data_IF_327126675492
#
_entry.id   IF_327126675492
#
_cell.length_a   1.000
_cell.length_b   1.000
_cell.length_c   1.000
_cell.angle_alpha   90.00
_cell.angle_beta   90.00
_cell.angle_gamma   90.00
#
_symmetry.space_group_name_H-M   'P 1'
#
loop_
_entity.id
_entity.type
_entity.pdbx_description
1 polymer ?
#
# COMPACT_ATOMS: atom_id res chain seq x y z
N UNK A 1 67.65 -10.98 -21.37
CA UNK A 1 66.16 -11.21 -22.13
C UNK A 1 65.56 -12.24 -22.74
N UNK A 2 64.99 -13.22 -21.56
CA UNK A 2 64.22 -14.31 -21.58
C UNK A 2 62.87 -14.68 -20.82
N UNK A 3 62.84 -13.64 -20.46
CA UNK A 3 61.89 -14.34 -18.99
C UNK A 3 60.75 -13.27 -19.00
N UNK A 4 60.12 -12.32 -19.90
CA UNK A 4 58.99 -11.41 -19.88
C UNK A 4 58.19 -11.74 -20.67
N UNK A 5 58.44 -12.91 -21.84
CA UNK A 5 57.19 -13.26 -22.76
C UNK A 5 56.39 -14.09 -22.33
N UNK A 6 56.37 -14.98 -21.35
CA UNK A 6 55.56 -15.99 -20.86
C UNK A 6 54.02 -15.21 -20.21
N UNK A 7 54.33 -14.28 -19.43
CA UNK A 7 53.61 -13.82 -18.39
C UNK A 7 52.53 -12.90 -19.09
N UNK A 8 52.49 -12.48 -20.19
CA UNK A 8 51.48 -11.30 -20.63
C UNK A 8 50.96 -12.42 -21.46
N UNK A 9 51.20 -13.50 -22.11
CA UNK A 9 50.07 -14.53 -22.95
C UNK A 9 49.11 -15.26 -21.80
N UNK A 10 49.09 -15.15 -20.39
CA UNK A 10 48.47 -15.93 -19.79
C UNK A 10 47.22 -14.67 -18.73
N UNK A 11 48.14 -14.02 -18.76
CA UNK A 11 47.50 -12.51 -18.23
C UNK A 11 46.19 -12.44 -19.32
N UNK A 12 46.29 -11.84 -20.82
CA UNK A 12 45.63 -11.91 -22.15
C UNK A 12 44.41 -13.01 -22.00
N UNK A 13 44.40 -14.49 -21.69
CA UNK A 13 43.83 -15.24 -21.75
C UNK A 13 42.90 -15.75 -20.72
N UNK A 14 43.55 -14.94 -19.51
CA UNK A 14 42.77 -14.71 -18.32
C UNK A 14 41.41 -13.65 -18.37
N UNK A 15 41.94 -12.44 -19.11
CA UNK A 15 41.36 -11.27 -19.12
C UNK A 15 40.14 -11.52 -20.29
N UNK A 16 40.99 -12.25 -21.47
CA UNK A 16 39.14 -12.72 -22.14
C UNK A 16 38.27 -14.17 -21.32
N UNK A 17 38.83 -14.89 -20.62
CA UNK A 17 38.04 -15.99 -19.49
C UNK A 17 37.25 -14.85 -18.89
N UNK A 18 37.47 -13.96 -18.16
CA UNK A 18 36.95 -12.65 -17.27
C UNK A 18 36.05 -12.44 -18.08
N UNK A 19 36.09 -11.62 -19.49
CA UNK A 19 35.13 -11.11 -20.12
C UNK A 19 34.25 -11.55 -20.61
N UNK A 20 34.41 -13.28 -21.22
CA UNK A 20 33.41 -13.78 -21.16
C UNK A 20 32.52 -14.24 -20.37
N UNK A 21 32.59 -14.27 -18.61
CA UNK A 21 31.74 -14.85 -17.99
C UNK A 21 31.00 -13.82 -16.95
N UNK A 22 30.95 -12.52 -17.86
CA UNK A 22 29.97 -11.21 -17.81
C UNK A 22 29.00 -11.19 -18.30
N UNK A 23 28.67 -11.66 -19.38
CA UNK A 23 27.92 -11.87 -20.45
C UNK A 23 26.30 -12.30 -19.63
N UNK A 24 25.76 -11.38 -18.88
CA UNK A 24 24.67 -11.85 -17.87
C UNK A 24 23.53 -12.33 -18.81
N UNK A 25 23.19 -13.53 -18.31
CA UNK A 25 22.16 -14.41 -18.90
C UNK A 25 21.14 -13.68 -18.55
N UNK A 26 20.47 -12.99 -19.40
CA UNK A 26 19.34 -12.07 -19.70
C UNK A 26 18.25 -13.21 -20.16
N UNK A 27 17.64 -13.94 -19.00
CA UNK A 27 16.71 -14.36 -19.12
C UNK A 27 15.47 -13.85 -19.74
N UNK A 28 14.36 -14.20 -20.82
CA UNK A 28 13.36 -13.43 -21.48
C UNK A 28 12.78 -12.61 -20.48
N UNK A 29 12.67 -12.86 -19.15
CA UNK A 29 12.06 -12.40 -18.01
C UNK A 29 12.23 -10.82 -17.77
N UNK A 30 13.56 -10.62 -17.83
CA UNK A 30 14.64 -9.60 -17.83
C UNK A 30 14.37 -8.54 -18.50
N UNK A 31 14.03 -8.74 -19.59
CA UNK A 31 13.97 -8.05 -21.25
C UNK A 31 12.33 -7.50 -20.90
N UNK A 32 11.46 -8.07 -20.80
CA UNK A 32 9.82 -7.60 -20.33
C UNK A 32 9.94 -6.59 -19.00
N UNK A 33 10.55 -6.86 -18.34
CA UNK A 33 10.80 -6.12 -16.79
C UNK A 33 11.45 -4.72 -17.12
N UNK A 34 12.89 -4.43 -17.61
CA UNK A 34 13.15 -3.56 -18.36
C UNK A 34 12.63 -2.96 -19.25
N UNK A 35 11.97 -3.29 -20.35
CA UNK A 35 11.58 -2.36 -21.50
C UNK A 35 10.16 -2.10 -20.58
N UNK A 36 9.51 -2.37 -19.76
CA UNK A 36 8.93 -1.80 -18.99
C UNK A 36 8.89 -1.11 -17.77
N UNK A 37 10.21 -1.15 -17.32
CA UNK A 37 10.83 -0.24 -16.16
C UNK A 37 9.90 1.46 -16.02
N UNK A 38 9.48 1.66 -15.36
CA UNK A 38 9.41 2.65 -14.52
C UNK A 38 7.74 3.00 -14.96
N UNK A 39 6.91 1.86 -16.12
CA UNK A 39 5.84 2.21 -16.59
C UNK A 39 4.91 1.36 -14.66
N UNK A 40 3.35 2.46 -14.88
CA UNK A 40 2.57 1.82 -14.42
C UNK A 40 1.65 0.84 -15.22
N UNK A 41 1.60 -0.34 -14.97
CA UNK A 41 0.74 -1.22 -15.66
C UNK A 41 -0.80 -1.28 -14.86
N UNK A 42 -1.79 -1.82 -16.03
CA UNK A 42 -3.30 -2.14 -15.69
C UNK A 42 -3.61 -3.58 -16.47
N UNK A 43 -3.85 -4.49 -14.92
CA UNK A 43 -3.92 -5.82 -15.64
C UNK A 43 -5.53 -5.63 -15.69
N UNK A 44 -5.96 -5.62 -17.50
CA UNK A 44 -6.57 -6.02 -18.19
C UNK A 44 -7.53 -7.05 -17.76
N UNK A 45 -7.26 -8.32 -17.61
CA UNK A 45 -7.77 -9.34 -17.69
C UNK A 45 -8.45 -9.77 -16.36
N UNK A 46 -8.77 -9.27 -15.34
CA UNK A 46 -9.37 -9.37 -13.51
C UNK A 46 -9.85 -8.36 -13.31
N UNK A 47 -9.37 -7.97 -12.07
CA UNK A 47 -10.10 -6.59 -11.60
C UNK A 47 -9.57 -4.86 -11.87
N UNK A 48 -8.54 -4.64 -12.92
CA UNK A 48 -7.88 -3.54 -13.20
C UNK A 48 -6.92 -3.49 -12.27
N UNK A 49 -6.23 -4.07 -11.75
CA UNK A 49 -5.31 -4.08 -10.36
C UNK A 49 -3.87 -3.14 -11.55
N UNK A 50 -3.62 -2.59 -10.51
CA UNK A 50 -2.30 -1.55 -10.61
C UNK A 50 -1.07 -2.03 -9.98
N UNK A 51 0.32 -1.66 -11.33
CA UNK A 51 1.22 -2.35 -10.71
C UNK A 51 2.39 -1.19 -11.24
N UNK A 52 3.48 -1.12 -10.30
CA UNK A 52 4.77 -0.33 -10.79
C UNK A 52 5.88 -0.86 -11.06
N UNK A 53 6.27 -0.68 -12.35
CA UNK A 53 7.70 -1.46 -12.61
C UNK A 53 8.94 -0.75 -12.09
N UNK A 54 9.54 -0.50 -10.78
CA UNK A 54 10.55 -0.26 -10.27
C UNK A 54 11.68 -0.41 -11.43
N UNK A 55 11.99 0.75 -11.96
CA UNK A 55 13.42 1.35 -12.73
C UNK A 55 14.99 0.81 -11.80
N UNK A 56 14.98 0.45 -10.57
CA UNK A 56 15.98 0.16 -9.66
C UNK A 56 16.48 -1.59 -9.54
N UNK A 57 15.26 -2.42 -9.90
CA UNK A 57 15.00 -3.17 -9.34
C UNK A 57 14.54 -4.01 -10.00
N UNK A 58 14.05 -3.74 -11.75
CA UNK A 58 12.90 -4.02 -12.60
C UNK A 58 11.77 -5.34 -12.00
N UNK A 59 11.66 -4.75 -10.44
CA UNK A 59 9.92 -5.78 -10.33
C UNK A 59 9.00 -5.31 -10.45
N UNK A 60 8.20 -5.50 -10.04
CA UNK A 60 6.75 -4.95 -10.07
C UNK A 60 5.99 -5.09 -8.67
N UNK A 61 5.39 -3.51 -8.53
CA UNK A 61 5.28 -3.70 -6.85
C UNK A 61 3.41 -2.87 -6.89
N UNK A 62 3.09 -3.98 -6.40
CA UNK A 62 1.36 -4.02 -6.76
C UNK A 62 1.15 -2.31 -6.01
N UNK A 63 0.11 -1.75 -6.50
CA UNK A 63 0.05 -0.32 -5.92
C UNK A 63 -1.24 -0.10 -4.80
N UNK A 64 -2.16 -1.56 -5.15
CA UNK A 64 -3.41 -1.00 -4.61
C UNK A 64 -4.36 0.01 -4.04
N UNK A 65 -4.80 0.02 -2.99
CA UNK A 65 -5.54 1.35 -2.94
C UNK A 65 -4.60 2.94 -2.65
N UNK A 66 -5.05 4.01 -2.90
CA UNK A 66 -3.94 5.39 -3.10
C UNK A 66 -3.32 5.70 -2.74
N UNK A 67 -3.93 5.45 -1.21
CA UNK A 67 -3.00 6.05 -0.26
C UNK A 67 -1.67 5.02 0.03
N UNK A 68 -2.07 3.66 -0.77
CA UNK A 68 -0.86 2.75 -0.45
C UNK A 68 -0.04 2.77 -1.33
N UNK A 69 -0.51 2.66 -2.36
CA UNK A 69 -0.02 3.73 -3.89
C UNK A 69 1.20 4.47 -3.73
N UNK A 70 0.50 5.96 -2.97
CA UNK A 70 0.65 7.27 -2.74
C UNK A 70 2.16 7.00 -1.75
N UNK A 71 2.04 5.93 -0.76
CA UNK A 71 2.58 5.74 0.56
C UNK A 71 4.45 5.01 -0.29
N UNK A 72 3.93 3.79 -0.83
CA UNK A 72 4.82 3.01 -1.92
C UNK A 72 5.73 3.80 -2.81
N UNK A 73 5.56 4.50 -3.47
CA UNK A 73 5.51 6.16 -4.40
C UNK A 73 6.77 6.83 -4.60
N UNK A 74 6.37 7.42 -2.55
CA UNK A 74 7.29 7.96 -1.78
C UNK A 74 8.57 7.22 -1.67
N UNK A 75 8.21 6.16 -0.79
CA UNK A 75 9.34 5.06 -0.39
C UNK A 75 10.46 4.96 -1.33
N UNK A 76 9.83 4.24 -2.67
CA UNK A 76 10.62 4.34 -3.69
C UNK A 76 11.27 5.67 -4.59
N UNK A 77 11.01 7.26 -4.45
CA UNK A 77 11.10 7.91 -4.80
C UNK A 77 12.44 8.55 -4.60
N UNK A 78 13.16 9.29 -5.83
CA UNK A 78 14.77 9.60 -5.59
C UNK A 78 14.61 11.11 -5.00
N UNK A 79 15.01 11.81 -4.36
CA UNK A 79 15.31 13.13 -4.09
C UNK A 79 16.13 14.28 -5.31
N UNK A 80 15.35 15.13 -5.61
CA UNK A 80 15.71 15.87 -6.27
C UNK A 80 15.99 16.83 -6.07
N UNK A 81 16.67 17.96 -6.43
CA UNK A 81 16.81 19.44 -6.09
C UNK A 81 15.83 20.24 -6.84
N UNK A 82 15.72 21.23 -6.77
CA UNK A 82 14.56 22.41 -7.00
C UNK A 82 15.23 22.65 -8.48
N UNK A 83 16.32 23.14 -8.71
CA UNK A 83 16.75 23.32 -9.73
C UNK A 83 16.97 21.58 -10.67
N UNK A 84 17.39 20.80 -10.65
CA UNK A 84 17.20 20.42 -11.30
C UNK A 84 15.44 19.55 -11.71
N UNK A 85 14.91 19.79 -10.81
CA UNK A 85 13.35 19.03 -11.28
C UNK A 85 12.67 20.40 -12.02
N UNK A 86 13.22 21.45 -12.04
CA UNK A 86 12.63 22.46 -12.79
C UNK A 86 13.55 22.26 -14.29
N UNK A 87 14.17 21.29 -14.88
CA UNK A 87 14.71 21.57 -16.06
C UNK A 87 14.01 19.84 -16.86
N UNK A 88 12.66 19.64 -16.01
CA UNK A 88 11.97 18.48 -16.53
C UNK A 88 10.44 19.26 -17.16
N UNK A 89 10.14 19.32 -17.86
CA UNK A 89 8.66 20.04 -18.70
C UNK A 89 7.26 19.54 -17.49
N UNK A 90 6.86 20.56 -17.46
CA UNK A 90 5.58 20.36 -16.50
C UNK A 90 4.79 19.43 -17.16
N UNK A 91 4.00 18.58 -16.70
CA UNK A 91 2.48 18.45 -17.25
C UNK A 91 1.11 18.98 -17.03
N UNK A 92 0.44 19.46 -17.75
CA UNK A 92 -0.98 19.78 -17.62
C UNK A 92 -1.84 18.85 -17.23
N UNK A 93 -1.91 18.38 -16.20
CA UNK A 93 -2.43 17.05 -15.23
C UNK A 93 -2.59 17.67 -13.65
N UNK A 94 -3.49 17.03 -12.89
CA UNK A 94 -3.99 17.46 -11.38
C UNK A 94 -4.30 18.68 -11.23
N UNK A 95 -4.91 19.82 -12.48
CA UNK A 95 -5.29 20.97 -12.39
C UNK A 95 -6.39 20.97 -11.48
N UNK A 96 -7.00 20.36 -10.63
CA UNK A 96 -7.97 20.50 -10.00
C UNK A 96 -8.31 20.65 -8.79
N UNK A 97 -7.46 21.68 -8.12
CA UNK A 97 -7.06 22.04 -6.95
C UNK A 97 -7.76 23.35 -6.74
N UNK A 98 -7.40 24.04 -5.25
CA UNK A 98 -7.67 25.11 -5.29
C UNK A 98 -6.86 26.09 -6.03
N UNK A 99 -7.57 27.17 -6.53
CA UNK A 99 -6.57 28.25 -7.57
C UNK A 99 -7.22 29.57 -6.81
N UNK A 100 -6.21 30.43 -5.91
CA UNK A 100 -6.71 31.31 -5.12
C UNK A 100 -6.46 32.63 -6.01
N UNK A 101 -6.09 32.65 -7.21
CA UNK A 101 -5.68 33.86 -8.15
C UNK A 101 -6.55 33.72 -9.28
N UNK A 102 -7.08 32.44 -9.70
CA UNK A 102 -7.50 32.33 -10.72
C UNK A 102 -6.89 32.58 -12.37
N UNK A 103 -5.55 32.13 -12.20
CA UNK A 103 -4.91 31.58 -13.75
C UNK A 103 -4.82 30.59 -13.96
N UNK A 104 -5.56 29.63 -13.38
CA UNK A 104 -5.93 28.30 -13.61
C UNK A 104 -4.64 27.48 -13.06
N UNK A 105 -3.54 27.86 -12.47
CA UNK A 105 -2.77 26.91 -12.05
C UNK A 105 -2.87 26.74 -10.63
N UNK A 106 -2.66 25.28 -9.82
CA UNK A 106 -3.69 25.29 -8.84
C UNK A 106 -2.45 25.75 -7.39
N UNK A 107 -2.76 26.53 -6.12
CA UNK A 107 -2.15 26.98 -5.40
C UNK A 107 -1.19 25.66 -4.98
N UNK A 108 -1.11 24.35 -5.16
CA UNK A 108 0.00 22.94 -4.54
C UNK A 108 0.88 23.05 -5.61
N UNK A 109 0.59 23.36 -7.01
CA UNK A 109 1.41 23.60 -8.39
C UNK A 109 2.72 24.44 -8.04
N UNK A 110 1.88 25.59 -7.69
CA UNK A 110 2.30 27.29 -7.94
C UNK A 110 3.02 26.92 -6.60
N UNK A 111 2.67 26.56 -5.19
CA UNK A 111 3.61 26.40 -4.04
C UNK A 111 4.95 25.74 -4.48
N UNK A 112 4.95 24.54 -5.33
CA UNK A 112 5.84 23.52 -5.81
C UNK A 112 6.84 24.42 -6.88
N UNK A 113 6.37 24.86 -7.70
CA UNK A 113 7.23 25.71 -8.71
C UNK A 113 7.90 26.90 -7.89
N UNK A 114 7.04 27.56 -6.39
CA UNK A 114 7.53 28.66 -5.90
C UNK A 114 7.19 29.80 -6.83
N UNK A 115 5.32 30.09 -7.52
CA UNK A 115 4.90 31.03 -7.47
C UNK A 115 4.30 31.39 -6.29
N UNK A 116 3.74 32.66 -6.43
CA UNK A 116 3.07 33.65 -5.52
C UNK A 116 1.59 33.27 -5.76
N UNK A 117 0.79 32.06 -4.93
CA UNK A 117 -0.51 32.28 -4.92
C UNK A 117 -1.87 33.37 -5.26
N UNK A 118 -1.48 34.27 -4.97
CA UNK A 118 -2.51 35.18 -4.86
C UNK A 118 -2.20 36.27 -6.28
N UNK A 119 -1.30 35.70 -7.13
CA UNK A 119 -0.67 36.90 -8.31
C UNK A 119 -0.77 35.71 -9.69
N UNK A 120 -1.67 36.06 -10.07
CA UNK A 120 -1.77 34.99 -11.49
C UNK A 120 -0.39 35.58 -12.44
N UNK A 121 0.23 36.49 -12.56
CA UNK A 121 1.67 36.71 -12.78
C UNK A 121 2.99 37.24 -12.03
N UNK A 122 3.47 36.08 -11.59
CA UNK A 122 4.34 36.12 -10.09
C UNK A 122 6.15 37.06 -10.68
N UNK A 123 5.63 36.87 -11.81
CA UNK A 123 6.71 37.90 -12.15
C UNK A 123 6.80 39.58 -12.86
N UNK A 124 5.65 39.93 -13.25
CA UNK A 124 4.68 40.90 -13.91
C UNK A 124 5.06 41.10 -15.58
N UNK A 125 5.70 40.20 -16.17
CA UNK A 125 6.13 40.05 -17.39
C UNK A 125 4.78 40.63 -18.25
N UNK A 126 3.49 39.85 -18.14
CA UNK A 126 2.82 39.97 -18.80
C UNK A 126 1.96 38.62 -18.95
N UNK A 127 2.47 37.63 -18.86
CA UNK A 127 2.18 36.33 -18.78
C UNK A 127 2.00 35.47 -17.51
N UNK A 128 1.06 34.78 -17.37
CA UNK A 128 0.44 34.21 -16.08
C UNK A 128 1.12 33.06 -16.27
N UNK A 129 1.17 32.78 -14.66
CA UNK A 129 2.03 31.58 -14.59
C UNK A 129 1.98 30.29 -14.59
N UNK A 130 0.90 30.10 -14.78
CA UNK A 130 0.50 28.61 -15.86
C UNK A 130 0.99 28.98 -17.11
N UNK A 131 0.51 30.03 -18.04
CA UNK A 131 1.47 29.73 -19.83
C UNK A 131 2.53 29.98 -19.25
N UNK A 132 3.45 30.05 -18.84
CA UNK A 132 4.61 30.25 -18.25
C UNK A 132 5.22 28.80 -18.39
N UNK A 133 4.57 28.35 -16.94
CA UNK A 133 4.99 26.78 -16.52
C UNK A 133 4.70 25.73 -17.84
N UNK A 134 3.53 25.75 -18.58
CA UNK A 134 3.68 25.01 -19.21
C UNK A 134 4.37 25.04 -20.68
N UNK A 135 4.94 26.19 -20.56
CA UNK A 135 5.49 26.67 -22.60
C UNK A 135 6.64 26.93 -21.68
N UNK A 136 7.55 26.30 -20.63
CA UNK A 136 8.41 26.57 -20.19
C UNK A 136 9.49 27.45 -20.33
N UNK A 137 9.02 28.83 -20.14
CA UNK A 137 8.95 29.66 -19.25
C UNK A 137 9.52 30.08 -18.05
N UNK A 138 10.20 31.28 -17.62
CA UNK A 138 10.42 30.55 -16.11
C UNK A 138 9.15 32.06 -14.91
N UNK A 139 8.36 31.60 -14.00
CA UNK A 139 7.90 32.11 -14.44
C UNK A 139 7.81 32.89 -12.84
N UNK A 140 9.20 33.37 -12.63
CA UNK A 140 9.53 34.20 -11.96
C UNK A 140 10.69 35.11 -11.98
N UNK A 141 10.79 35.06 -13.52
CA UNK A 141 11.69 35.95 -13.88
C UNK A 141 12.20 35.48 -15.57
N UNK A 142 13.19 36.32 -15.94
CA UNK A 142 12.82 36.64 -17.33
C UNK A 142 13.81 35.22 -18.26
N UNK A 143 13.08 34.88 -19.17
CA UNK A 143 13.14 34.48 -20.31
C UNK A 143 12.55 32.77 -19.91
N UNK A 144 13.42 31.87 -20.84
CA UNK A 144 13.00 30.56 -21.02
C UNK A 144 13.46 29.80 -19.77
N UNK A 145 13.40 28.49 -19.12
CA UNK A 145 13.53 27.67 -18.71
C UNK A 145 14.30 26.64 -19.28
N UNK A 146 15.71 26.37 -18.83
CA UNK A 146 16.18 25.46 -19.34
C UNK A 146 15.91 23.69 -19.19
N UNK A 147 15.82 23.52 -20.33
CA UNK A 147 14.75 21.80 -20.34
C UNK A 147 15.84 21.11 -20.72
N UNK A 148 16.24 20.35 -19.72
CA UNK A 148 17.27 18.80 -19.98
C UNK A 148 16.21 18.09 -20.14
N UNK A 149 16.56 17.35 -21.57
CA UNK A 149 15.63 16.27 -22.46
C UNK A 149 16.65 14.73 -21.77
N UNK A 150 17.82 15.37 -21.68
CA UNK A 150 18.60 13.51 -21.32
C UNK A 150 18.54 13.34 -19.60
N UNK A 151 18.63 14.43 -18.84
CA UNK A 151 17.78 14.40 -17.53
C UNK A 151 16.48 13.57 -17.39
N UNK A 152 15.84 14.16 -18.02
CA UNK A 152 14.20 13.53 -18.45
C UNK A 152 14.27 12.16 -18.68
N UNK A 153 14.56 11.81 -19.88
CA UNK A 153 14.75 10.13 -19.94
C UNK A 153 15.82 9.39 -19.25
N UNK A 154 16.86 9.93 -18.22
CA UNK A 154 17.67 9.51 -17.69
C UNK A 154 16.75 9.58 -16.43
N UNK A 155 16.04 10.00 -15.85
CA UNK A 155 14.89 10.16 -14.66
C UNK A 155 13.24 9.37 -15.31
N UNK A 156 13.28 8.72 -16.41
CA UNK A 156 11.93 8.61 -17.12
C UNK A 156 11.52 6.79 -15.94
N UNK A 157 10.32 7.29 -15.97
CA UNK A 157 9.55 6.43 -15.26
C UNK A 157 9.66 6.69 -13.57
N UNK A 158 10.79 7.25 -12.57
CA UNK A 158 11.08 7.89 -11.70
C UNK A 158 9.47 8.45 -10.90
N UNK A 159 9.85 8.27 -9.95
CA UNK A 159 9.16 9.00 -8.64
C UNK A 159 10.21 10.12 -8.37
N UNK A 160 9.63 11.22 -7.93
CA UNK A 160 10.58 12.12 -7.73
C UNK A 160 10.20 13.01 -6.78
N UNK A 161 10.99 13.04 -5.24
CA UNK A 161 10.55 13.95 -4.56
C UNK A 161 11.43 15.45 -4.20
N UNK A 162 10.93 16.29 -3.98
CA UNK A 162 11.63 17.28 -3.77
C UNK A 162 12.32 17.83 -2.30
N UNK A 163 13.25 17.69 -2.41
CA UNK A 163 13.70 17.96 -0.70
C UNK A 163 14.22 19.10 -0.35
N UNK A 164 13.78 20.15 -1.05
CA UNK A 164 14.31 21.82 -0.62
C UNK A 164 13.07 22.24 -0.77
N UNK A 165 11.65 21.38 -0.44
CA UNK A 165 10.91 22.36 -0.55
C UNK A 165 9.80 21.32 0.52
N UNK A 166 8.51 21.09 0.64
CA UNK A 166 7.39 20.30 1.34
C UNK A 166 7.46 18.60 1.24
N UNK A 167 8.59 18.46 0.19
CA UNK A 167 8.33 17.21 0.04
C UNK A 167 7.50 16.85 -0.87
N UNK A 168 6.95 17.35 -2.03
CA UNK A 168 5.98 17.03 -3.45
C UNK A 168 6.80 16.20 -4.11
N UNK A 169 5.94 15.26 -4.55
CA UNK A 169 6.21 14.24 -5.51
C UNK A 169 5.76 14.63 -7.12
N UNK A 170 6.93 13.39 -7.86
CA UNK A 170 6.31 14.12 -8.73
C UNK A 170 6.46 12.61 -9.61
N UNK A 171 5.69 12.35 -11.21
CA UNK A 171 6.15 11.59 -11.79
C UNK A 171 6.80 11.50 -13.01
N UNK A 172 7.80 11.48 -13.73
CA UNK A 172 8.36 11.41 -14.93
C UNK A 172 7.99 10.39 -15.48
N UNK A 173 6.51 10.81 -16.93
CA UNK A 173 6.61 9.71 -17.49
C UNK A 173 7.41 9.56 -19.03
N UNK A 174 7.69 7.93 -18.74
CA UNK A 174 8.08 7.31 -19.97
C UNK A 174 7.75 7.68 -21.38
N UNK A 175 6.80 7.92 -21.60
CA UNK A 175 5.91 8.55 -23.23
C UNK A 175 6.01 9.62 -23.31
N UNK A 176 6.12 10.29 -22.57
CA UNK A 176 6.57 12.31 -22.96
C UNK A 176 7.87 12.87 -21.91
N UNK A 177 8.04 12.19 -21.22
CA UNK A 177 9.36 12.29 -20.42
C UNK A 177 8.87 14.20 -19.76
N UNK A 178 7.75 14.31 -19.45
CA UNK A 178 7.41 15.47 -18.54
C UNK A 178 7.46 15.00 -17.10
N UNK A 179 6.92 15.68 -15.90
CA UNK A 179 6.84 15.65 -15.15
C UNK A 179 5.65 15.75 -14.73
N UNK A 180 4.67 14.96 -14.00
CA UNK A 180 3.30 15.20 -13.43
C UNK A 180 3.20 14.99 -11.83
N UNK A 181 2.76 16.25 -11.33
CA UNK A 181 2.37 16.63 -10.05
C UNK A 181 1.71 15.38 -9.80
N UNK A 182 1.93 14.65 -8.68
CA UNK A 182 1.03 13.67 -7.90
C UNK A 182 0.37 14.49 -7.09
N UNK A 183 0.76 15.52 -6.21
CA UNK A 183 -0.27 15.71 -5.16
C UNK A 183 -1.14 15.42 -3.79
N UNK A 184 -2.13 15.06 -4.00
CA UNK A 184 -2.71 14.26 -3.10
C UNK A 184 -2.82 12.67 -3.32
N UNK A 185 -3.08 11.38 -2.25
CA UNK A 185 -3.21 10.19 -2.97
C UNK A 185 -4.59 9.46 -4.44
N UNK A 186 -5.29 10.80 -4.43
CA UNK A 186 -6.20 10.12 -5.23
C UNK A 186 -5.77 11.25 -6.71
N UNK A 187 -5.44 12.07 -6.34
CA UNK A 187 -4.61 12.90 -7.69
C UNK A 187 -3.59 12.06 -8.12
N UNK A 188 -3.00 11.58 -7.51
CA UNK A 188 -1.66 10.83 -8.09
C UNK A 188 -2.29 9.14 -8.39
N UNK A 189 -3.11 8.69 -8.04
CA UNK A 189 -4.12 7.52 -7.78
C UNK A 189 -4.26 7.11 -9.46
N UNK A 190 -5.69 8.76 -9.56
CA UNK A 190 -5.94 8.66 -10.99
C UNK A 190 -5.34 9.00 -12.17
N UNK A 191 -3.91 9.40 -12.24
CA UNK A 191 -3.17 10.21 -12.76
C UNK A 191 -2.26 9.10 -13.30
N UNK A 192 -1.55 8.30 -12.60
CA UNK A 192 -1.39 7.19 -12.45
C UNK A 192 -1.90 5.85 -13.16
N UNK A 193 -2.70 5.70 -13.25
CA UNK A 193 -4.15 5.09 -14.07
C UNK A 193 -4.29 5.33 -15.06
N UNK A 194 -4.55 6.83 -15.27
CA UNK A 194 -4.94 7.29 -17.05
C UNK A 194 -3.46 7.30 -17.60
N UNK A 195 -2.10 7.26 -16.97
CA UNK A 195 -0.97 6.60 -17.85
C UNK A 195 -0.58 5.61 -17.60
N UNK A 196 -1.28 4.67 -17.18
CA UNK A 196 -1.16 3.23 -17.52
C UNK A 196 -1.48 2.68 -18.46
N UNK A 197 -0.56 1.56 -18.80
CA UNK A 197 -0.60 0.60 -19.33
C UNK A 197 -0.65 -0.62 -19.46
N UNK A 198 -2.05 -1.06 -20.30
CA UNK A 198 -2.74 -2.21 -20.17
C UNK A 198 -1.59 -3.51 -20.51
N UNK A 199 -2.06 -4.28 -19.77
CA UNK A 199 -0.95 -5.54 -19.36
C UNK A 199 -1.90 -7.00 -19.39
N UNK A 200 -1.53 -8.05 -19.96
CA UNK A 200 -2.19 -9.56 -19.88
C UNK A 200 -1.07 -9.74 -18.62
N UNK A 201 -2.48 -11.20 -17.85
CA UNK A 201 -1.96 -11.67 -16.87
C UNK A 201 -0.66 -12.53 -17.09
N UNK A 202 -0.57 -13.07 -18.44
CA UNK A 202 0.48 -14.03 -18.67
C UNK A 202 1.83 -13.08 -19.00
N UNK A 203 1.67 -11.89 -19.54
CA UNK A 203 2.86 -10.93 -19.44
C UNK A 203 3.67 -10.37 -18.36
N UNK A 204 2.27 -9.90 -17.32
CA UNK A 204 2.49 -9.53 -16.23
C UNK A 204 3.12 -11.03 -15.44
N UNK A 205 2.44 -11.95 -15.26
CA UNK A 205 3.47 -12.77 -14.61
C UNK A 205 5.15 -13.49 -15.16
N UNK A 206 5.70 -12.58 -15.81
CA UNK A 206 7.30 -12.56 -16.55
C UNK A 206 8.12 -11.43 -15.60
N UNK A 207 6.96 -10.38 -14.84
CA UNK A 207 7.43 -9.71 -14.04
C UNK A 207 7.90 -10.30 -13.05
N UNK A 208 9.12 -10.48 -12.01
CA UNK A 208 9.14 -10.67 -10.85
C UNK A 208 8.54 -9.82 -9.83
N UNK A 209 7.25 -10.47 -8.94
CA UNK A 209 6.56 -9.27 -8.09
C UNK A 209 7.73 -8.99 -7.10
N UNK A 210 7.62 -7.44 -6.74
CA UNK A 210 8.34 -7.06 -5.23
C UNK A 210 7.66 -7.51 -4.62
N UNK A 211 7.69 -8.95 -3.67
CA UNK A 211 6.63 -9.16 -2.54
C UNK A 211 7.24 -7.94 -1.06
N UNK A 212 6.34 -6.85 -1.16
CA UNK A 212 6.13 -6.13 0.17
C UNK A 212 5.91 -7.33 1.42
N UNK A 213 7.51 -7.48 2.08
CA UNK A 213 7.63 -7.85 3.05
C UNK A 213 6.94 -6.65 4.04
N UNK A 214 6.24 -6.47 4.71
CA UNK A 214 5.79 -4.83 5.19
C UNK A 214 6.63 -4.64 6.45
N UNK A 215 7.57 -4.41 6.00
CA UNK A 215 8.42 -2.99 7.34
C UNK A 215 7.59 -1.86 7.62
N UNK A 216 6.28 -2.86 8.66
CA UNK A 216 5.56 -1.70 9.27
C UNK A 216 6.94 -1.77 10.36
N UNK A 217 7.06 -0.14 10.46
CA UNK A 217 7.78 0.43 11.51
C UNK A 217 7.10 0.04 13.08
N UNK A 218 8.10 -1.26 13.11
CA UNK A 218 7.42 -1.89 14.31
C UNK A 218 7.35 -1.10 15.65
N UNK A 219 7.79 0.03 15.79
CA UNK A 219 7.52 0.60 17.01
C UNK A 219 6.25 1.21 17.67
N UNK A 220 5.08 0.95 17.08
CA UNK A 220 3.60 0.88 17.27
C UNK A 220 3.66 -0.70 17.61
N UNK A 221 4.33 -1.67 16.98
CA UNK A 221 3.30 -2.83 17.45
C UNK A 221 3.99 -3.11 18.56
N UNK A 222 2.94 -2.58 19.82
CA UNK A 222 2.81 -3.09 21.37
C UNK A 222 3.23 -4.53 21.25
N UNK A 223 4.27 -5.07 22.28
CA UNK A 223 4.50 -6.04 22.82
C UNK A 223 3.63 -7.25 22.73
N UNK A 224 3.83 -8.25 21.96
CA UNK A 224 2.49 -9.02 20.97
C UNK A 224 2.05 -9.96 22.09
N UNK A 225 2.04 -10.10 23.54
CA UNK A 225 1.25 -10.39 24.22
C UNK A 225 0.60 -12.17 23.86
N UNK A 226 1.70 -12.91 23.30
CA UNK A 226 2.01 -14.26 22.52
C UNK A 226 3.22 -15.36 22.96
N UNK A 227 2.46 -16.30 23.38
CA UNK A 227 3.40 -17.64 23.59
C UNK A 227 2.88 -18.50 22.46
N UNK A 228 4.15 -19.26 22.53
CA UNK A 228 3.98 -20.42 21.52
C UNK A 228 3.24 -21.53 22.33
N UNK A 229 2.55 -21.89 21.61
CA UNK A 229 1.40 -23.30 22.62
C UNK A 229 2.32 -24.77 21.48
N UNK A 230 2.14 -26.14 22.09
CA UNK A 230 2.25 -26.94 21.49
C UNK A 230 1.58 -27.22 19.97
N UNK A 231 1.52 -28.14 19.16
CA UNK A 231 1.21 -28.52 18.30
C UNK A 231 0.51 -27.08 17.14
N UNK A 232 1.81 -26.17 16.77
CA UNK A 232 1.89 -25.53 15.84
C UNK A 232 0.62 -24.50 16.34
N UNK A 233 0.15 -24.35 17.43
CA UNK A 233 -0.23 -23.36 17.96
C UNK A 233 0.26 -22.02 18.78
N UNK A 234 -0.21 -20.79 18.84
CA UNK A 234 -0.12 -19.85 20.04
C UNK A 234 -0.92 -19.50 20.84
N UNK A 235 -0.95 -18.30 21.80
CA UNK A 235 -2.10 -18.20 22.54
C UNK A 235 -1.00 -16.51 22.71
N UNK A 236 -2.37 -15.89 22.04
CA UNK A 236 -2.92 -14.33 22.82
C UNK A 236 -3.13 -14.56 24.12
N UNK A 237 -2.91 -12.96 24.66
CA UNK A 237 -3.11 -12.95 26.10
C UNK A 237 -3.84 -11.41 25.89
N UNK A 238 -4.53 -11.34 26.51
CA UNK A 238 -4.75 -9.29 26.77
C UNK A 238 -5.08 -8.91 28.33
N UNK A 239 -3.77 -8.89 28.73
CA UNK A 239 -3.55 -8.57 29.56
C UNK A 239 -5.01 -7.37 30.65
N UNK A 240 -4.97 -6.41 29.76
CA UNK A 240 -5.26 -5.32 30.20
C UNK A 240 -7.32 -5.65 29.83
N UNK A 241 -7.63 -6.55 29.32
CA UNK A 241 -9.10 -6.88 29.24
C UNK A 241 -9.62 -8.38 29.76
N UNK A 242 -8.40 -9.40 30.60
CA UNK A 242 -8.48 -10.57 30.57
C UNK A 242 -9.01 -11.56 30.04
N UNK A 243 -8.47 -11.45 28.45
CA UNK A 243 -9.29 -12.88 28.11
C UNK A 243 -8.05 -13.35 27.53
N UNK A 244 -7.98 -14.74 26.80
CA UNK A 244 -6.86 -15.23 26.06
C UNK A 244 -7.40 -16.26 25.05
N UNK A 245 -6.75 -16.60 24.04
CA UNK A 245 -7.05 -16.99 22.75
C UNK A 245 -6.22 -17.80 21.96
N UNK A 246 -6.32 -19.21 21.46
CA UNK A 246 -5.75 -19.74 20.61
C UNK A 246 -5.54 -19.60 19.57
N UNK A 247 -4.64 -19.22 18.54
CA UNK A 247 -4.60 -19.18 17.07
C UNK A 247 -3.40 -20.09 16.24
N UNK A 248 -3.40 -20.26 14.77
CA UNK A 248 -2.31 -21.14 14.32
C UNK A 248 -0.90 -20.60 14.23
N UNK A 249 0.10 -20.64 14.37
CA UNK A 249 1.33 -20.15 15.08
C UNK A 249 1.70 -19.58 13.57
N UNK A 250 1.48 -19.96 12.37
CA UNK A 250 1.66 -19.39 10.96
C UNK A 250 1.03 -18.03 10.88
N UNK A 251 0.09 -17.92 11.80
CA UNK A 251 -0.97 -15.94 11.65
C UNK A 251 -0.20 -15.40 12.53
N UNK A 252 -0.73 -14.04 11.91
CA UNK A 252 -0.08 -13.02 12.68
C UNK A 252 -1.15 -12.33 13.57
N UNK A 253 -1.28 -11.75 14.51
CA UNK A 253 -1.82 -10.94 15.11
C UNK A 253 -1.46 -8.88 14.83
N UNK A 254 -2.46 -8.13 14.93
CA UNK A 254 -2.28 -7.32 14.97
C UNK A 254 -3.20 -6.30 15.91
N UNK A 255 -2.37 -5.35 16.18
CA UNK A 255 -3.44 -3.72 16.97
C UNK A 255 -3.14 -2.78 16.41
N UNK A 256 -3.68 -1.87 16.41
CA UNK A 256 -4.20 -0.46 16.12
C UNK A 256 -4.12 0.61 17.05
N UNK A 257 -2.99 1.41 17.13
CA UNK A 257 -3.44 2.66 18.29
C UNK A 257 -4.70 3.64 18.11
N UNK A 258 -5.45 3.46 17.02
CA UNK A 258 -6.34 4.03 16.30
C UNK A 258 -7.93 3.14 16.83
N UNK A 259 -7.76 2.05 17.20
CA UNK A 259 -8.62 1.12 18.17
C UNK A 259 -7.83 0.14 18.93
N UNK A 260 -7.91 0.49 19.83
CA UNK A 260 -6.98 -0.23 21.18
C UNK A 260 -7.65 -1.34 21.33
N UNK A 261 -9.10 -1.49 21.52
CA UNK A 261 -9.96 -2.28 21.99
C UNK A 261 -9.77 -3.88 20.74
N UNK A 262 -9.53 -3.90 19.48
CA UNK A 262 -9.38 -4.37 18.95
C UNK A 262 -7.97 -4.95 18.37
N UNK A 263 -8.41 -6.50 18.12
CA UNK A 263 -7.22 -7.28 17.45
C UNK A 263 -7.23 -7.99 16.54
N UNK A 264 -6.61 -8.31 15.49
CA UNK A 264 -6.61 -8.30 14.40
C UNK A 264 -5.89 -9.79 14.01
N UNK A 265 -6.54 -10.27 13.02
CA UNK A 265 -5.71 -12.30 13.07
C UNK A 265 -6.27 -12.22 11.56
N UNK A 266 -4.72 -13.16 11.21
CA UNK A 266 -4.73 -13.36 9.70
C UNK A 266 -3.57 -14.26 8.86
N UNK A 267 -3.75 -15.00 8.39
CA UNK A 267 -2.62 -15.87 7.60
C UNK A 267 -1.80 -14.70 6.62
N UNK A 268 -2.13 -13.91 6.37
CA UNK A 268 -1.35 -13.21 5.32
C UNK A 268 -0.49 -12.03 6.00
N UNK A 269 0.62 -12.18 5.04
CA UNK A 269 1.62 -11.73 5.22
C UNK A 269 1.75 -9.79 4.93
N UNK A 270 0.56 -9.37 4.09
CA UNK A 270 0.37 -7.93 4.50
C UNK A 270 -1.50 -8.23 4.76
N UNK A 271 -1.82 -6.20 5.00
CA UNK A 271 -2.35 -5.90 5.40
C UNK A 271 -4.20 -5.98 4.54
N UNK A 272 -5.02 -6.88 5.57
CA UNK A 272 -6.31 -7.17 5.05
C UNK A 272 -7.69 -6.34 4.93
N UNK A 273 -7.26 -4.92 5.51
CA UNK A 273 -7.84 -3.47 5.07
C UNK A 273 -7.96 -3.59 3.73
N UNK A 274 -6.55 -3.76 3.41
CA UNK A 274 -6.34 -3.21 1.90
C UNK A 274 -6.39 -4.17 0.78
N UNK A 275 -6.63 -5.32 1.00
CA UNK A 275 -6.37 -6.41 0.03
C UNK A 275 -7.52 -7.08 -0.10
N UNK A 276 -9.33 -6.39 0.66
CA UNK A 276 -10.32 -7.28 0.91
C UNK A 276 -10.32 -8.83 1.18
N UNK A 277 -9.11 -9.02 1.85
CA UNK A 277 -9.05 -10.53 2.08
C UNK A 277 -9.48 -11.15 3.17
N UNK A 278 -10.13 -12.38 3.80
CA UNK A 278 -10.40 -12.72 4.72
C UNK A 278 -9.59 -12.13 5.98
N UNK A 279 -10.93 -11.90 7.04
CA UNK A 279 -9.98 -11.36 8.56
C UNK A 279 -10.77 -11.60 9.31
N UNK A 280 -10.68 -12.10 10.50
CA UNK A 280 -10.33 -12.47 11.57
C UNK A 280 -10.60 -11.03 12.46
N UNK A 281 -11.46 -10.64 13.49
CA UNK A 281 -11.17 -9.35 14.56
C UNK A 281 -11.46 -10.04 16.35
N UNK A 282 -11.19 -9.75 16.79
CA UNK A 282 -11.56 -9.59 17.92
C UNK A 282 -11.97 -8.16 18.98
N UNK A 283 -13.05 -7.75 19.07
CA UNK A 283 -13.37 -6.66 19.76
C UNK A 283 -13.78 -6.82 21.56
N UNK A 284 -13.23 -5.77 22.31
CA UNK A 284 -13.57 -5.96 23.59
C UNK A 284 -14.54 -4.22 23.61
N UNK A 285 -15.60 -4.80 24.12
CA UNK A 285 -16.90 -4.17 24.05
C UNK A 285 -17.24 -3.57 25.66
N UNK A 286 -16.84 -2.21 26.24
CA UNK A 286 -17.82 -1.75 27.51
C UNK A 286 -18.80 -0.89 26.87
N UNK A 287 -19.80 -0.73 28.11
CA UNK A 287 -21.17 0.04 27.82
C UNK A 287 -21.54 0.56 28.79
N UNK A 288 -22.77 1.34 28.47
CA UNK A 288 -23.06 2.36 29.40
C UNK A 288 -23.63 1.55 31.12
N UNK A 289 -24.47 0.20 29.64
CA UNK A 289 -25.72 -0.40 31.20
C UNK A 289 -25.38 -1.81 30.80
N UNK A 290 -25.95 -2.75 31.44
CA UNK A 290 -25.72 -4.28 31.22
C UNK A 290 -26.69 -4.65 30.52
N UNK A 291 -26.59 -4.75 29.30
CA UNK A 291 -27.07 -5.68 27.76
C UNK A 291 -27.26 -6.97 28.40
N UNK A 292 -28.53 -7.84 27.95
CA UNK A 292 -28.61 -9.08 26.92
C UNK A 292 -27.29 -9.06 25.60
N UNK A 293 -26.98 -10.10 25.80
CA UNK A 293 -26.37 -10.46 23.99
C UNK A 293 -26.85 -9.94 22.83
N UNK A 294 -28.74 -10.60 23.08
CA UNK A 294 -29.40 -9.90 21.53
C UNK A 294 -29.41 -8.83 21.57
N UNK A 295 -28.73 -7.95 22.32
CA UNK A 295 -28.38 -6.01 22.02
C UNK A 295 -27.59 -6.05 20.95
N UNK A 296 -26.88 -6.82 20.85
CA UNK A 296 -25.57 -7.13 19.70
C UNK A 296 -26.24 -7.66 18.16
N UNK A 297 -27.64 -8.25 18.20
CA UNK A 297 -28.27 -8.88 16.86
C UNK A 297 -27.93 -7.48 16.03
N UNK A 298 -27.72 -7.95 14.72
CA UNK A 298 -27.61 -6.82 13.67
C UNK A 298 -28.90 -6.73 12.93
N UNK A 299 -29.48 -6.40 12.75
CA UNK A 299 -30.94 -5.82 11.70
C UNK A 299 -31.01 -6.75 10.61
N UNK A 300 -31.96 -7.41 10.36
CA UNK A 300 -31.73 -8.07 8.81
C UNK A 300 -31.77 -6.75 7.84
N UNK A 301 -30.74 -7.63 7.12
CA UNK A 301 -30.08 -6.63 5.49
C UNK A 301 -30.67 -6.82 4.16
N UNK A 302 -31.05 -5.82 3.37
CA UNK A 302 -32.15 -6.54 2.35
C UNK A 302 -31.17 -7.32 1.45
N UNK A 303 -31.47 -8.25 0.50
CA UNK A 303 -30.59 -8.88 -0.09
C UNK A 303 -29.64 -9.97 0.37
N UNK A 304 -29.61 -10.11 1.57
CA UNK A 304 -28.58 -11.24 2.21
C UNK A 304 -29.56 -11.94 2.66
N UNK A 305 -28.59 -13.36 2.73
CA UNK A 305 -29.17 -14.53 2.86
C UNK A 305 -28.69 -14.61 4.43
N UNK A 306 -29.92 -14.38 5.48
CA UNK A 306 -29.29 -15.10 6.73
C UNK A 306 -28.88 -16.23 7.22
N UNK A 307 -27.80 -16.70 7.42
CA UNK A 307 -27.57 -18.39 7.65
C UNK A 307 -27.69 -18.51 9.31
N UNK A 308 -27.48 -17.96 10.13
CA UNK A 308 -27.58 -18.20 11.41
C UNK A 308 -28.07 -16.71 12.23
N UNK A 309 -28.64 -16.91 13.32
CA UNK A 309 -29.33 -15.71 14.10
C UNK A 309 -29.98 -16.32 15.14
N UNK A 310 -29.07 -16.64 16.48
CA UNK A 310 -29.64 -17.05 17.49
C UNK A 310 -28.62 -16.97 18.90
N UNK A 311 -29.31 -17.52 19.99
CA UNK A 311 -28.71 -16.69 21.05
C UNK A 311 -28.28 -18.49 21.43
N UNK A 312 -26.67 -18.39 21.81
CA UNK A 312 -25.89 -19.84 22.16
C UNK A 312 -25.03 -19.39 23.79
N UNK A 313 -24.40 -20.62 23.88
CA UNK A 313 -23.16 -20.39 25.26
C UNK A 313 -22.14 -20.71 24.64
N UNK A 314 -20.68 -19.71 24.91
CA UNK A 314 -19.78 -20.11 24.71
C UNK A 314 -19.14 -20.24 26.20
N UNK A 315 -18.04 -21.39 26.47
CA UNK A 315 -17.60 -21.39 27.41
C UNK A 315 -18.00 -20.78 29.02
N UNK A 316 -19.31 -21.32 28.87
CA UNK A 316 -20.30 -20.81 29.83
C UNK A 316 -21.12 -19.63 30.34
N UNK A 317 -20.45 -18.77 29.20
CA UNK A 317 -21.12 -17.56 29.21
C UNK A 317 -22.17 -17.11 27.96
N UNK A 318 -23.44 -16.74 28.20
CA UNK A 318 -24.42 -16.17 27.40
C UNK A 318 -23.67 -15.20 25.88
N UNK A 319 -23.99 -15.79 24.78
CA UNK A 319 -23.60 -15.58 23.59
C UNK A 319 -24.67 -15.21 22.74
N UNK A 320 -24.52 -14.59 21.28
CA UNK A 320 -25.00 -14.43 20.59
C UNK A 320 -24.15 -14.82 19.16
N UNK A 321 -24.80 -14.97 18.00
CA UNK A 321 -24.37 -16.02 16.84
C UNK A 321 -25.10 -15.22 16.07
N UNK A 322 -24.44 -14.47 14.89
CA UNK A 322 -25.10 -14.21 13.46
C UNK A 322 -24.34 -14.34 12.24
N UNK A 323 -24.57 -15.30 11.67
CA UNK A 323 -24.26 -15.17 9.82
C UNK A 323 -25.12 -14.68 8.97
N UNK A 324 -23.88 -14.60 8.04
CA UNK A 324 -24.87 -13.49 6.49
C UNK A 324 -23.93 -14.22 5.70
N UNK A 325 -25.00 -14.55 4.36
CA UNK A 325 -23.92 -14.84 3.20
C UNK A 325 -24.45 -13.62 2.09
N UNK A 326 -23.80 -12.79 1.45
CA UNK A 326 -23.88 -11.91 0.46
C UNK A 326 -23.37 -12.89 -0.92
N UNK A 327 -23.53 -12.03 -1.98
CA UNK A 327 -23.60 -12.72 -3.37
C UNK A 327 -21.79 -12.68 -3.80
N UNK A 328 -20.71 -12.08 -2.63
CA UNK A 328 -19.60 -12.21 -2.74
C UNK A 328 -18.92 -12.19 -1.29
N UNK A 329 -19.45 -12.56 -0.24
CA UNK A 329 -18.76 -12.76 0.75
C UNK A 329 -19.89 -13.13 1.84
N UNK A 330 -19.56 -13.74 3.21
CA UNK A 330 -19.67 -14.75 3.87
C UNK A 330 -19.06 -13.21 5.50
N UNK A 331 -19.96 -13.42 6.12
CA UNK A 331 -19.83 -12.64 7.56
C UNK A 331 -20.16 -13.63 8.42
N UNK A 332 -19.86 -13.65 9.44
CA UNK A 332 -19.98 -14.39 10.90
C UNK A 332 -19.83 -13.43 11.95
N UNK A 333 -20.48 -13.15 13.26
CA UNK A 333 -20.19 -12.84 14.51
C UNK A 333 -21.03 -13.62 15.44
N UNK A 334 -20.24 -13.57 16.89
CA UNK A 334 -20.04 -13.58 18.10
C UNK A 334 -20.12 -13.16 19.11
N UNK A 335 -21.00 -12.66 19.58
CA UNK A 335 -21.05 -11.79 20.51
C UNK A 335 -21.09 -12.73 22.00
N UNK A 336 -20.61 -12.01 22.91
CA UNK A 336 -20.12 -13.18 24.26
C UNK A 336 -19.73 -12.51 25.43
N UNK A 337 -20.95 -12.22 26.20
CA UNK A 337 -21.13 -11.72 27.47
C UNK A 337 -19.86 -11.95 28.72
N UNK A 338 -18.75 -11.21 28.87
CA UNK A 338 -17.59 -11.83 29.91
C UNK A 338 -17.57 -11.04 31.36
N UNK A 339 -18.77 -9.66 31.38
CA UNK A 339 -18.70 -9.06 32.16
C UNK A 339 -20.21 -7.93 32.63
N UNK A 340 -20.23 -7.62 33.62
CA UNK A 340 -21.13 -7.05 33.68
C UNK A 340 -20.93 -5.87 32.73
N UNK A 341 -21.49 -5.35 31.54
CA UNK A 341 -21.21 -4.18 31.08
C UNK A 341 -20.30 -4.43 30.15
N UNK A 342 -19.36 -5.37 29.77
CA UNK A 342 -18.30 -6.20 29.05
C UNK A 342 -18.58 -7.37 28.45
N UNK A 343 -17.88 -7.11 26.96
CA UNK A 343 -18.32 -7.66 26.05
C UNK A 343 -16.95 -8.27 25.55
N UNK A 344 -16.92 -9.43 24.22
CA UNK A 344 -16.19 -9.75 23.71
C UNK A 344 -17.03 -9.62 21.69
N UNK A 345 -16.97 -9.64 21.24
CA UNK A 345 -17.29 -9.53 19.85
C UNK A 345 -16.24 -10.01 18.72
N UNK A 346 -16.40 -11.36 18.50
CA UNK A 346 -15.68 -11.86 17.47
C UNK A 346 -16.40 -11.72 16.07
N UNK A 347 -15.41 -11.49 14.86
CA UNK A 347 -16.06 -11.04 13.39
C UNK A 347 -15.03 -11.69 12.60
N UNK A 348 -15.91 -12.16 12.11
CA UNK A 348 -15.56 -13.26 10.42
C UNK A 348 -15.53 -12.22 8.87
N UNK A 349 -14.95 -11.53 8.19
CA UNK A 349 -15.62 -11.89 6.89
C UNK A 349 -14.68 -11.87 5.91
N UNK A 350 -15.10 -12.43 4.84
CA UNK A 350 -14.62 -13.15 3.83
C UNK A 350 -14.65 -13.05 2.36
N UNK A 351 -14.51 -13.19 1.43
CA UNK A 351 -15.16 -12.83 -0.27
C UNK A 351 -15.95 -14.32 -0.40
N UNK A 352 -15.71 -15.25 -0.11
CA UNK A 352 -16.53 -16.38 -0.38
C UNK A 352 -16.44 -17.33 1.18
N UNK A 353 -17.81 -18.61 0.96
CA UNK A 353 -17.43 -19.35 2.22
C UNK A 353 -16.15 -19.84 2.24
N UNK A 354 -15.47 -19.89 2.86
CA UNK A 354 -13.89 -20.39 3.05
C UNK A 354 -13.78 -21.29 4.57
N UNK A 355 -14.13 -22.54 4.18
CA UNK A 355 -14.24 -23.54 5.02
C UNK A 355 -12.81 -23.38 6.22
N UNK A 356 -12.09 -23.25 5.47
CA UNK A 356 -10.91 -23.26 6.08
C UNK A 356 -10.67 -21.45 7.82
N UNK A 357 -11.28 -20.56 6.78
CA UNK A 357 -11.20 -19.34 7.94
C UNK A 357 -12.78 -19.83 8.91
N UNK A 358 -13.45 -20.24 8.69
CA UNK A 358 -15.22 -20.37 9.44
C UNK A 358 -14.42 -21.62 10.47
N UNK A 359 -13.58 -22.49 10.15
CA UNK A 359 -12.87 -23.70 10.95
C UNK A 359 -12.10 -23.13 11.56
N UNK A 360 -11.09 -22.20 11.74
CA UNK A 360 -10.47 -21.54 12.15
C UNK A 360 -10.82 -20.57 13.12
N UNK A 361 -12.16 -19.77 12.80
CA UNK A 361 -12.55 -18.85 13.58
C UNK A 361 -13.63 -19.72 14.74
N UNK A 362 -14.54 -20.84 14.48
CA UNK A 362 -14.96 -21.75 15.16
C UNK A 362 -14.13 -22.52 16.50
N UNK A 363 -12.99 -22.97 15.96
CA UNK A 363 -11.59 -23.08 16.87
C UNK A 363 -11.24 -22.40 17.83
N UNK A 364 -10.99 -20.64 17.17
CA UNK A 364 -10.95 -19.62 18.35
C UNK A 364 -11.66 -19.45 19.11
N UNK A 365 -12.77 -19.19 18.87
CA UNK A 365 -14.54 -19.41 20.14
C UNK A 365 -13.91 -20.46 20.84
N UNK A 366 -13.63 -21.52 20.47
CA UNK A 366 -14.17 -22.19 22.32
C UNK A 366 -12.35 -22.12 22.69
N UNK A 367 -11.57 -21.35 22.20
CA UNK A 367 -10.39 -21.43 22.96
C UNK A 367 -10.41 -20.29 23.80
N UNK A 368 -11.24 -19.27 23.57
CA UNK A 368 -11.12 -18.42 24.46
C UNK A 368 -11.25 -18.53 25.58
N UNK A 369 -10.49 -18.43 26.73
CA UNK A 369 -10.20 -17.90 27.64
C UNK A 369 -10.01 -16.96 28.98
N UNK A 370 -11.14 -16.50 29.59
CA UNK A 370 -11.78 -15.46 30.42
C UNK A 370 -10.74 -15.75 32.11
N UNK A 371 -10.10 -14.67 31.90
CA UNK A 371 -9.35 -14.61 33.16
C UNK A 371 -9.94 -14.05 34.28
N UNK A 372 -11.18 -14.54 34.95
CA UNK A 372 -11.80 -14.27 36.04
C UNK A 372 -10.56 -13.95 37.03
N UNK A 373 -10.09 -12.76 37.50
CA UNK A 373 -9.29 -11.94 38.23
C UNK A 373 -9.39 -12.67 39.31
N UNK A 374 -8.65 -12.68 40.80
CA UNK A 374 -8.41 -13.65 41.71
C UNK A 374 -9.55 -13.12 42.62
N UNK A 375 -10.65 -14.05 42.86
CA UNK A 375 -11.97 -14.22 43.61
C UNK A 375 -11.61 -12.84 45.04
#
# INVERSE_FOLDING_TARGET
MKNYKVNILVILLIITFISSFLAKKITAENVLAERLAGRILLQVENNGEAWYVNPNDFKRYYLGRPQDAFNLMRDLGLGVKNIDINKIALAKANFNGLDTDKDGLPDNIEISIGTDINNPDSDSDGYTDKEEALNNFNPKGEGKLIIDNKLAKDLAGRILLQVENNGEAWYVNPNDFKRYYLGRPQDAFDIMRKLGLGITNNDLAKINEHIIKPEYSSENIVENNTILTENNMRKYISPENNYSFAYPSDWKIKKYESSPNVVYLTDANRDFILEDKSVIFIQYIETSDDYDVNKFRIADKEEVKTLTDKELTVNNKDSYENSYQYQRAYEKTTSIKIGSRKYLRLSLFTTAENDNYINIYDKLIKSIEFNDGPK
#
